data_IF_640057346619
#
_entry.id   IF_640057346619
#
_cell.length_a   1.000
_cell.length_b   1.000
_cell.length_c   1.000
_cell.angle_alpha   90.00
_cell.angle_beta   90.00
_cell.angle_gamma   90.00
#
_symmetry.space_group_name_H-M   'P 1'
#
loop_
_entity.id
_entity.type
_entity.pdbx_description
1 polymer ?
#
# COMPACT_ATOMS: atom_id res chain seq x y z
N UNK A 1 35.15 -9.82 18.34
CA UNK A 1 33.60 -9.02 17.80
C UNK A 1 33.26 -9.46 16.87
N UNK A 2 32.21 -10.59 16.48
CA UNK A 2 31.67 -10.84 15.22
C UNK A 2 30.93 -10.13 14.77
N UNK A 3 31.10 -9.65 13.35
CA UNK A 3 30.37 -9.06 12.69
C UNK A 3 29.51 -9.84 11.56
N UNK A 4 28.51 -10.77 11.86
CA UNK A 4 27.63 -11.31 11.31
C UNK A 4 27.09 -10.15 10.41
N UNK A 5 27.47 -10.21 8.76
CA UNK A 5 26.99 -9.41 7.77
C UNK A 5 26.27 -10.45 7.08
N UNK A 6 25.41 -10.92 7.23
CA UNK A 6 24.00 -11.46 6.01
C UNK A 6 23.20 -10.30 5.64
N UNK A 7 23.79 -10.12 4.60
CA UNK A 7 23.72 -9.02 3.89
C UNK A 7 21.67 -8.60 3.37
N UNK A 8 21.25 -10.16 3.71
CA UNK A 8 19.73 -10.26 3.61
C UNK A 8 19.10 -9.65 4.84
N UNK A 9 19.52 -9.87 6.09
CA UNK A 9 18.49 -9.50 6.86
C UNK A 9 18.89 -7.79 7.58
N UNK A 10 19.62 -7.35 6.69
CA UNK A 10 19.91 -5.56 6.93
C UNK A 10 18.94 -4.90 6.42
N UNK A 11 18.29 -5.25 5.49
CA UNK A 11 17.10 -4.55 4.42
C UNK A 11 16.11 -3.99 5.00
N UNK A 12 15.57 -5.36 5.47
CA UNK A 12 14.03 -5.18 6.36
C UNK A 12 14.07 -4.79 7.65
N UNK A 13 15.26 -5.08 7.91
CA UNK A 13 15.37 -4.75 9.65
C UNK A 13 15.78 -2.76 9.18
N UNK A 14 16.39 -2.35 7.92
CA UNK A 14 16.65 -1.16 7.77
C UNK A 14 15.39 -0.83 7.50
N UNK A 15 14.59 -0.95 6.79
CA UNK A 15 13.24 -0.41 6.12
C UNK A 15 12.05 -0.40 7.44
N UNK A 16 12.30 -1.15 7.79
CA UNK A 16 11.29 -1.24 9.20
C UNK A 16 11.47 -0.39 10.27
N UNK A 17 13.17 0.14 10.73
CA UNK A 17 14.00 1.15 11.58
C UNK A 17 13.44 2.51 10.95
N UNK A 18 13.64 2.86 9.35
CA UNK A 18 13.42 3.99 8.66
C UNK A 18 11.71 4.09 8.84
N UNK A 19 10.22 2.99 8.50
CA UNK A 19 9.16 2.72 8.74
C UNK A 19 8.78 3.80 9.82
N UNK A 20 9.94 3.45 11.31
CA UNK A 20 9.05 3.56 13.01
C UNK A 20 9.28 4.99 12.82
N UNK A 21 10.09 5.64 12.25
CA UNK A 21 10.40 7.05 12.19
C UNK A 21 9.63 7.80 11.12
N UNK A 22 8.94 7.26 10.06
CA UNK A 22 8.60 7.81 8.25
C UNK A 22 7.11 7.54 8.37
N UNK A 23 6.46 8.67 8.24
CA UNK A 23 4.75 8.89 8.22
C UNK A 23 4.36 9.55 7.02
N UNK A 24 3.27 9.60 6.28
CA UNK A 24 2.50 9.78 5.42
C UNK A 24 3.34 9.77 4.08
N UNK A 25 3.46 10.88 3.04
CA UNK A 25 3.85 10.93 2.02
C UNK A 25 5.71 10.17 2.00
N UNK A 26 6.42 10.29 2.88
CA UNK A 26 7.60 9.84 3.06
C UNK A 26 7.42 7.98 3.42
N UNK A 27 6.49 7.53 3.65
CA UNK A 27 6.26 6.02 4.20
C UNK A 27 5.41 5.45 2.83
N UNK A 28 5.02 5.99 1.77
CA UNK A 28 4.42 5.75 0.98
C UNK A 28 5.72 5.69 0.13
N UNK A 29 6.83 6.46 -0.32
CA UNK A 29 8.14 6.63 -1.28
C UNK A 29 8.98 5.08 -0.33
N UNK A 30 9.05 5.23 0.68
CA UNK A 30 9.68 4.11 1.48
C UNK A 30 8.76 2.70 1.11
N UNK A 31 7.76 2.70 1.22
CA UNK A 31 6.79 1.24 0.59
C UNK A 31 7.10 1.09 -1.24
N UNK A 32 7.11 1.70 -1.54
CA UNK A 32 7.78 1.76 -3.22
C UNK A 32 9.59 1.07 -3.38
N UNK A 33 10.03 1.40 -2.50
CA UNK A 33 11.62 1.01 -2.83
C UNK A 33 11.42 -0.24 -2.13
N UNK A 34 10.77 -1.21 -0.96
CA UNK A 34 10.74 -2.28 -0.79
C UNK A 34 10.37 -3.08 -1.46
N UNK A 35 9.21 -2.52 -2.47
CA UNK A 35 8.25 -3.11 -3.85
C UNK A 35 9.59 -3.16 -5.04
N UNK A 36 10.15 -2.43 -4.72
CA UNK A 36 11.50 -2.47 -6.09
C UNK A 36 12.51 -3.50 -5.37
N UNK A 37 12.68 -3.52 -4.02
CA UNK A 37 14.24 -3.95 -3.55
C UNK A 37 14.06 -5.50 -3.83
N UNK A 38 14.83 -6.03 -4.67
CA UNK A 38 15.25 -7.52 -5.07
C UNK A 38 15.49 -8.25 -3.60
N UNK A 39 14.84 -9.27 -3.26
CA UNK A 39 15.34 -9.84 -2.09
C UNK A 39 14.11 -9.45 -0.83
N UNK A 40 13.30 -8.86 -0.68
CA UNK A 40 12.32 -8.29 -0.01
C UNK A 40 10.74 -9.12 -0.23
N UNK A 41 10.47 -10.22 0.36
CA UNK A 41 9.43 -10.71 -0.23
C UNK A 41 8.95 -10.97 0.90
N UNK A 42 8.71 -10.58 2.64
CA UNK A 42 8.24 -10.21 3.38
C UNK A 42 7.67 -9.05 4.38
N UNK A 43 5.98 -8.50 4.27
CA UNK A 43 5.73 -7.18 4.54
C UNK A 43 5.32 -7.01 5.76
N UNK A 44 4.93 -8.76 6.28
CA UNK A 44 3.77 -9.03 7.43
C UNK A 44 4.80 -8.28 8.81
N UNK A 45 5.85 -7.90 8.94
CA UNK A 45 6.62 -7.29 10.23
C UNK A 45 6.37 -5.26 10.11
N UNK A 46 6.41 -4.93 8.60
CA UNK A 46 6.00 -4.01 7.91
C UNK A 46 4.56 -3.01 8.32
N UNK A 47 3.76 -4.49 8.14
CA UNK A 47 2.37 -4.03 8.35
C UNK A 47 1.71 -3.97 9.56
N UNK A 48 3.10 -4.54 10.40
CA UNK A 48 2.61 -4.70 12.05
C UNK A 48 2.88 -3.21 12.65
N UNK A 49 3.58 -2.39 11.94
CA UNK A 49 4.21 -0.73 12.16
C UNK A 49 2.68 -0.26 12.24
N UNK A 50 2.30 1.21 13.17
CA UNK A 50 1.39 1.84 13.27
C UNK A 50 1.72 2.69 12.09
N UNK A 51 2.60 3.27 11.73
CA UNK A 51 2.92 4.14 10.62
C UNK A 51 2.10 3.38 9.43
N UNK A 52 1.91 2.59 9.17
CA UNK A 52 1.87 1.62 7.50
C UNK A 52 0.19 1.41 7.80
N UNK A 53 -0.22 1.48 8.90
CA UNK A 53 -1.74 0.89 9.34
C UNK A 53 -2.34 2.17 9.38
N UNK A 54 -1.88 3.55 9.63
CA UNK A 54 -2.03 5.37 9.46
C UNK A 54 -2.07 5.52 7.76
N UNK A 55 -1.50 4.42 6.48
CA UNK A 55 -1.66 4.44 5.75
C UNK A 55 -3.07 4.05 5.23
N UNK A 56 -3.25 3.10 5.29
CA UNK A 56 -4.73 2.47 5.15
C UNK A 56 -6.15 3.21 5.49
N UNK A 57 -5.74 3.76 6.16
CA UNK A 57 -6.75 5.21 6.30
C UNK A 57 -6.90 6.47 5.82
N UNK A 58 -5.75 6.50 5.00
CA UNK A 58 -5.10 7.62 4.04
C UNK A 58 -5.80 6.97 2.44
N UNK A 59 -5.28 8.52 1.88
CA UNK A 59 -5.56 8.28 0.08
C UNK A 59 -4.50 7.35 -0.61
N UNK A 60 -3.73 6.50 0.20
CA UNK A 60 -2.76 5.42 -0.33
C UNK A 60 -2.94 4.38 0.55
N UNK A 61 -4.54 4.22 0.94
CA UNK A 61 -5.12 3.11 1.40
C UNK A 61 -4.22 1.58 0.13
N UNK A 62 -4.52 2.20 -1.04
CA UNK A 62 -4.49 0.80 -1.95
C UNK A 62 -2.85 0.54 -1.53
N UNK A 63 -1.64 1.12 -1.05
CA UNK A 63 -0.31 0.74 -1.35
C UNK A 63 -0.49 -0.48 0.14
N UNK A 64 -1.31 -0.13 1.17
CA UNK A 64 -1.62 -0.86 2.45
C UNK A 64 -2.29 -1.91 1.80
N UNK A 65 -3.28 -1.83 0.76
CA UNK A 65 -3.88 -3.37 0.27
C UNK A 65 -2.96 -3.99 -0.15
N UNK A 66 -2.13 -3.41 -1.36
CA UNK A 66 -1.46 -3.85 -2.15
C UNK A 66 -0.12 -4.85 -1.01
N UNK A 67 0.16 -4.37 -0.22
CA UNK A 67 1.33 -5.20 1.09
C UNK A 67 0.58 -5.99 1.46
N UNK A 68 -0.63 -5.90 2.21
CA UNK A 68 -1.37 -6.55 2.78
C UNK A 68 -1.56 -8.20 1.79
N UNK A 69 -2.09 -7.74 0.59
CA UNK A 69 -1.94 -8.89 -0.52
C UNK A 69 -1.10 -9.73 -0.75
N UNK A 70 0.48 -8.85 -0.65
CA UNK A 70 1.31 -9.60 -1.13
C UNK A 70 1.89 -10.06 0.51
N UNK A 71 1.85 -9.89 1.57
CA UNK A 71 1.96 -10.73 2.77
C UNK A 71 0.84 -11.98 3.01
N UNK A 72 -0.34 -11.84 2.70
CA UNK A 72 -0.98 -12.65 3.19
C UNK A 72 -2.12 -13.66 1.87
N UNK A 73 -2.34 -12.81 0.59
CA UNK A 73 -3.33 -12.85 0.12
C UNK A 73 -2.13 -13.77 -1.11
N UNK A 74 -2.98 -14.07 -2.12
CA UNK A 74 -2.60 -15.15 -3.03
C UNK A 74 -2.37 -14.34 -4.95
N UNK A 75 -1.76 -14.71 -5.84
CA UNK A 75 -1.60 -14.04 -7.36
C UNK A 75 -3.23 -14.18 -7.70
N UNK A 76 -4.25 -14.86 -7.69
CA UNK A 76 -5.51 -14.63 -7.84
C UNK A 76 -6.03 -12.85 -6.99
N UNK A 77 -6.17 -13.33 -6.03
CA UNK A 77 -6.29 -11.91 -4.95
C UNK A 77 -5.74 -10.53 -5.85
N UNK A 78 -4.75 -10.38 -6.36
CA UNK A 78 -4.18 -9.61 -6.93
C UNK A 78 -4.34 -9.29 -8.28
N UNK A 79 -4.85 -10.20 -8.96
CA UNK A 79 -5.62 -9.74 -10.55
C UNK A 79 -6.89 -9.28 -10.08
N UNK A 80 -7.88 -9.69 -9.23
CA UNK A 80 -8.84 -8.98 -8.43
C UNK A 80 -8.87 -7.58 -8.00
N UNK A 81 -8.21 -7.04 -7.58
CA UNK A 81 -7.59 -6.03 -6.82
C UNK A 81 -7.38 -5.35 -7.76
N UNK A 82 -6.35 -5.52 -8.83
CA UNK A 82 -6.08 -4.73 -10.38
C UNK A 82 -6.91 -4.51 -10.68
N UNK A 83 -7.94 -5.80 -10.97
CA UNK A 83 -9.66 -5.46 -11.78
C UNK A 83 -10.54 -4.15 -10.92
N UNK A 84 -10.55 -4.68 -9.40
CA UNK A 84 -11.00 -3.80 -8.99
C UNK A 84 -11.04 -2.39 -8.81
N UNK A 85 -9.87 -1.60 -8.78
CA UNK A 85 -9.25 -0.12 -8.72
C UNK A 85 -9.61 0.04 -10.44
N UNK A 86 -10.03 -0.56 -11.38
CA UNK A 86 -10.81 0.02 -12.91
C UNK A 86 -11.63 0.18 -12.99
N UNK A 87 -12.73 -0.54 -12.16
CA UNK A 87 -13.87 -0.44 -11.72
C UNK A 87 -14.52 0.87 -10.98
N UNK A 88 -13.59 1.56 -10.31
CA UNK A 88 -14.26 2.58 -9.62
C UNK A 88 -13.41 3.93 -10.34
N UNK A 89 -14.31 4.13 -11.91
CA UNK A 89 -14.66 5.18 -12.42
C UNK A 89 -15.26 6.00 -11.53
N UNK A 90 -14.86 7.22 -11.69
CA UNK A 90 -15.85 8.28 -11.09
C UNK A 90 -17.49 8.59 -11.21
N UNK A 91 -17.84 7.95 -10.72
CA UNK A 91 -19.33 8.06 -10.23
C UNK A 91 -19.73 9.56 -10.74
N UNK A 92 -19.51 10.44 -11.67
CA UNK A 92 -19.88 11.42 -12.11
C UNK A 92 -21.35 11.04 -11.75
N UNK A 93 -22.09 11.25 -10.98
CA UNK A 93 -23.57 11.35 -10.77
C UNK A 93 -23.89 11.95 -12.15
N UNK A 94 -24.55 12.12 -13.08
CA UNK A 94 -25.12 12.68 -14.47
C UNK A 94 -26.84 13.07 -13.66
N UNK A 95 -26.53 13.77 -12.90
CA UNK A 95 -28.36 14.54 -12.34
C UNK A 95 -28.96 14.95 -13.99
N UNK A 96 -28.92 14.77 -14.70
CA UNK A 96 -29.61 14.75 -16.09
C UNK A 96 -31.13 14.54 -15.47
N UNK A 97 -32.14 15.58 -15.91
CA UNK A 97 -33.25 15.48 -15.62
C UNK A 97 -34.21 16.27 -14.76
N UNK A 98 -34.84 17.36 -15.24
CA UNK A 98 -36.23 17.49 -15.93
C UNK A 98 -36.89 19.45 -15.49
N UNK A 99 -36.37 19.97 -17.00
CA UNK A 99 -37.14 20.72 -17.15
C UNK A 99 -38.62 20.54 -16.46
N UNK A 100 -39.44 21.25 -15.60
CA UNK A 100 -41.05 21.36 -15.59
C UNK A 100 -40.70 22.54 -15.46
N UNK A 101 -41.50 23.25 -16.06
CA UNK A 101 -41.94 24.56 -16.30
C UNK A 101 -43.32 24.08 -15.78
N UNK A 102 -43.82 25.50 -14.88
CA UNK A 102 -44.84 25.31 -14.23
C UNK A 102 -45.12 26.73 -14.18
N UNK A 103 -46.40 27.46 -15.02
CA UNK A 103 -47.01 28.12 -14.87
C UNK A 103 -46.71 29.07 -13.55
#
# INVERSE_FOLDING_TARGET
MAGEQKPSCNLLEQFILLAKGTSGSALTALINQVLEAPGVYVFGELLELTNVQELAEGPNAAYFQLLSLFAYGTYPDYVVYSLLCVAEGPGHEESEGAGRSHY
#
